data_IF_317958680240
#
_entry.id   IF_317958680240
#
_cell.length_a   1.000
_cell.length_b   1.000
_cell.length_c   1.000
_cell.angle_alpha   90.00
_cell.angle_beta   90.00
_cell.angle_gamma   90.00
#
_symmetry.space_group_name_H-M   'P 1'
#
loop_
_entity.id
_entity.type
_entity.pdbx_description
1 polymer ?
#
# COMPACT_ATOMS: atom_id res chain seq x y z
N UNK A 1 -7.90 -20.94 23.35
CA UNK A 1 -8.39 -20.68 23.04
C UNK A 1 -7.56 -20.37 22.50
N UNK A 2 -8.25 -20.32 22.12
CA UNK A 2 -7.66 -20.08 21.35
C UNK A 2 -7.95 -19.70 21.03
N UNK A 3 -8.32 -19.09 20.81
CA UNK A 3 -7.90 -18.91 20.63
C UNK A 3 -7.87 -18.73 19.63
N UNK A 4 -7.87 -18.18 20.13
CA UNK A 4 -8.39 -18.27 18.96
C UNK A 4 -7.94 -17.90 18.24
N UNK A 5 -8.32 -17.69 18.34
CA UNK A 5 -8.01 -17.51 17.59
C UNK A 5 -8.00 -16.92 17.11
N UNK A 6 -8.26 -16.81 17.60
CA UNK A 6 -8.22 -16.31 17.40
C UNK A 6 -8.15 -16.09 16.44
N UNK A 7 -7.82 -15.77 16.60
CA UNK A 7 -7.61 -14.95 15.78
C UNK A 7 -6.57 -14.76 15.62
N UNK A 8 -6.52 -15.01 15.58
CA UNK A 8 -6.04 -14.89 15.36
C UNK A 8 -5.27 -15.04 14.69
N UNK A 9 -5.59 -15.12 14.40
CA UNK A 9 -5.86 -15.67 13.71
C UNK A 9 -5.85 -15.47 12.93
N UNK A 10 -5.94 -14.84 13.15
CA UNK A 10 -6.36 -14.64 13.19
C UNK A 10 -5.86 -14.14 12.15
N UNK A 11 -6.35 -13.69 12.23
CA UNK A 11 -5.75 -13.62 10.87
C UNK A 11 -5.10 -12.90 10.87
N UNK A 12 -3.72 -13.31 10.73
CA UNK A 12 -2.42 -12.77 10.35
C UNK A 12 -3.05 -11.77 9.20
N UNK A 13 -2.71 -10.72 9.31
CA UNK A 13 -2.74 -9.59 8.19
C UNK A 13 -1.54 -9.96 7.25
N UNK A 14 -1.47 -9.70 5.75
CA UNK A 14 -0.54 -9.38 5.26
C UNK A 14 -0.07 -7.81 4.94
N UNK A 15 0.86 -8.05 5.25
CA UNK A 15 1.60 -6.22 5.12
C UNK A 15 2.09 -6.34 4.00
N UNK A 16 1.54 -5.20 2.96
CA UNK A 16 2.54 -5.20 1.43
C UNK A 16 3.02 -3.39 1.80
N UNK A 17 4.25 -3.57 1.28
CA UNK A 17 5.57 -3.12 1.16
C UNK A 17 6.14 -1.93 0.21
N UNK A 18 6.18 -1.27 -0.14
CA UNK A 18 7.00 -0.34 -1.05
C UNK A 18 7.39 0.61 -0.81
N UNK A 19 8.70 0.73 -1.23
CA UNK A 19 9.41 2.09 -1.19
C UNK A 19 9.42 2.56 -2.53
N UNK A 20 8.99 4.11 -2.46
CA UNK A 20 8.11 4.87 -3.83
C UNK A 20 9.28 5.99 -3.85
N UNK A 21 10.69 6.03 -5.02
CA UNK A 21 11.25 6.97 -5.37
C UNK A 21 10.02 8.04 -5.90
N UNK A 22 10.36 9.14 -5.43
CA UNK A 22 9.35 10.25 -6.24
C UNK A 22 10.19 10.96 -7.04
N UNK A 23 10.01 11.26 -7.77
CA UNK A 23 10.63 12.81 -8.80
C UNK A 23 11.21 13.28 -8.15
N UNK A 24 12.45 13.64 -7.42
CA UNK A 24 12.30 15.37 -7.20
C UNK A 24 11.93 16.35 -7.40
N UNK A 25 11.23 17.38 -6.50
CA UNK A 25 10.80 18.28 -6.71
C UNK A 25 8.99 17.82 -7.41
N UNK A 26 8.56 16.67 -7.25
CA UNK A 26 7.16 16.36 -7.25
C UNK A 26 6.65 16.09 -5.86
N UNK A 27 7.32 16.25 -4.69
CA UNK A 27 6.93 15.89 -3.42
C UNK A 27 5.37 16.42 -3.13
N UNK A 28 4.79 17.35 -3.37
CA UNK A 28 3.76 18.05 -2.99
C UNK A 28 2.60 17.34 -3.95
N UNK A 29 2.90 17.27 -5.13
CA UNK A 29 1.76 16.83 -6.29
C UNK A 29 1.37 15.29 -6.15
N UNK A 30 2.74 14.67 -5.71
CA UNK A 30 2.56 13.12 -5.55
C UNK A 30 2.03 12.95 -3.63
N UNK A 31 2.18 14.15 -3.05
CA UNK A 31 0.87 13.61 -1.76
C UNK A 31 -0.38 14.34 -1.83
N UNK A 32 -0.59 15.10 -2.41
CA UNK A 32 -2.02 15.69 -2.93
C UNK A 32 -2.74 14.33 -4.07
N UNK A 33 -2.22 13.75 -4.82
CA UNK A 33 -2.63 12.91 -5.72
C UNK A 33 -2.72 11.65 -4.66
N UNK A 34 -1.81 11.09 -3.47
CA UNK A 34 -2.16 10.18 -2.81
C UNK A 34 -3.21 10.34 -1.80
N UNK A 35 -3.55 11.54 -1.59
CA UNK A 35 -4.47 11.81 -0.70
C UNK A 35 -5.34 11.39 -1.71
N UNK A 36 -6.00 11.02 -2.89
CA UNK A 36 -7.26 11.14 -3.65
C UNK A 36 -6.91 9.25 -3.75
N UNK A 37 -6.25 9.00 -3.84
CA UNK A 37 -5.32 7.25 -4.01
C UNK A 37 -5.95 6.40 -2.80
N UNK A 38 -5.43 7.13 -1.95
CA UNK A 38 -6.34 6.68 -0.85
C UNK A 38 -7.40 6.60 -0.69
N UNK A 39 -8.43 7.09 -0.69
CA UNK A 39 -9.87 6.57 -1.16
C UNK A 39 -10.01 5.49 -1.62
N UNK A 40 -9.76 5.19 -3.21
CA UNK A 40 -9.56 4.33 -3.74
C UNK A 40 -9.36 2.69 -3.07
N UNK A 41 -8.10 2.53 -2.54
CA UNK A 41 -7.56 1.25 -1.72
C UNK A 41 -8.80 1.17 -0.82
N UNK A 42 -8.81 2.19 0.59
CA UNK A 42 -9.24 2.07 1.20
C UNK A 42 -10.60 1.54 1.31
N UNK A 43 -11.42 1.70 -0.28
CA UNK A 43 -13.13 0.88 0.00
C UNK A 43 -12.70 -0.19 -0.72
N UNK A 44 -11.56 -0.70 -0.64
CA UNK A 44 -11.74 -2.33 -1.12
C UNK A 44 -11.67 -3.48 -0.04
N UNK A 45 -12.77 -4.34 -0.92
CA UNK A 45 -12.61 -5.73 -0.08
C UNK A 45 -11.02 -5.85 0.94
N UNK A 46 -11.26 -6.27 2.20
CA UNK A 46 -10.10 -7.35 2.61
C UNK A 46 -8.83 -6.22 2.91
N UNK A 47 -9.35 -4.48 2.73
CA UNK A 47 -8.11 -3.39 3.19
C UNK A 47 -8.49 -3.14 4.49
N UNK A 48 -6.88 -3.32 5.48
CA UNK A 48 -6.81 -3.16 6.77
C UNK A 48 -6.53 -2.07 6.94
N UNK A 49 -5.92 -1.20 6.36
CA UNK A 49 -5.30 0.20 7.43
C UNK A 49 -4.01 0.29 6.31
N UNK A 50 -3.54 1.49 6.13
CA UNK A 50 -2.19 2.27 5.31
C UNK A 50 -1.84 3.10 5.51
N UNK A 51 -0.46 3.00 6.13
CA UNK A 51 0.63 4.57 6.40
C UNK A 51 0.99 4.97 4.84
N UNK A 52 1.56 6.18 4.55
CA UNK A 52 2.42 7.05 3.86
C UNK A 52 3.37 7.37 4.39
N UNK A 53 4.92 7.15 4.50
CA UNK A 53 5.86 8.20 5.35
C UNK A 53 6.83 8.39 4.07
N UNK A 54 7.00 9.50 4.74
CA UNK A 54 8.39 10.43 4.14
C UNK A 54 9.85 10.01 4.54
N UNK A 55 10.63 9.92 3.79
CA UNK A 55 11.94 9.30 4.36
C UNK A 55 12.37 10.16 5.33
N UNK A 56 13.34 10.59 6.07
CA UNK A 56 13.90 11.76 6.37
C UNK A 56 15.25 11.86 6.37
N UNK A 57 15.86 10.88 5.86
CA UNK A 57 16.96 10.84 4.83
C UNK A 57 17.23 10.80 3.36
N UNK A 58 16.00 10.83 2.96
CA UNK A 58 16.04 10.60 1.48
C UNK A 58 14.86 11.05 1.02
N UNK A 59 14.35 12.83 1.16
CA UNK A 59 12.76 12.92 1.59
C UNK A 59 12.33 13.03 0.25
N UNK A 60 12.83 12.53 -0.88
CA UNK A 60 11.83 12.41 -2.37
C UNK A 60 11.52 10.81 -2.24
N UNK A 61 11.89 9.83 -1.18
CA UNK A 61 11.41 8.68 -0.94
C UNK A 61 10.68 8.71 -0.03
N UNK A 62 9.30 7.73 -0.24
CA UNK A 62 8.29 7.37 0.49
C UNK A 62 7.99 6.13 0.72
N UNK A 63 7.85 5.65 2.14
CA UNK A 63 7.43 4.38 2.58
C UNK A 63 5.69 3.59 2.67
N UNK A 64 5.64 3.15 1.78
CA UNK A 64 4.15 2.67 1.27
C UNK A 64 3.82 1.66 2.53
N UNK A 65 2.91 1.40 3.72
CA UNK A 65 2.66 -0.02 4.45
C UNK A 65 0.82 0.03 4.10
N UNK A 66 0.74 -1.08 3.06
CA UNK A 66 -0.92 -1.55 3.47
C UNK A 66 -0.85 -3.13 4.49
N UNK A 67 -2.30 -2.93 5.04
CA UNK A 67 -2.51 -4.01 5.29
C UNK A 67 -3.73 -4.63 4.89
N UNK A 68 -3.34 -5.90 4.52
CA UNK A 68 -4.82 -6.83 3.70
C UNK A 68 -5.12 -8.37 4.62
N UNK A 69 -6.65 -8.54 4.99
CA UNK A 69 -6.79 -9.77 5.06
C UNK A 69 -5.96 -10.88 4.60
N UNK A 70 -5.91 -11.14 2.88
CA UNK A 70 -5.33 -11.91 2.89
C UNK A 70 -4.10 -11.07 1.42
N UNK A 71 -3.29 -12.19 0.85
CA UNK A 71 -2.36 -11.59 -0.26
C UNK A 71 -3.46 -11.78 -1.15
N UNK A 72 -4.15 -12.51 -1.14
CA UNK A 72 -5.21 -12.14 -2.65
C UNK A 72 -6.05 -10.62 -2.84
N UNK A 73 -6.21 -10.55 -2.08
CA UNK A 73 -6.96 -9.10 -2.09
C UNK A 73 -6.20 -8.18 -2.48
N UNK A 74 -4.51 -8.25 -2.42
CA UNK A 74 -4.17 -7.23 -2.86
C UNK A 74 -3.92 -7.93 -4.59
N UNK A 75 -3.32 -9.20 -4.25
CA UNK A 75 -2.96 -9.36 -5.37
C UNK A 75 -3.36 -9.67 -6.95
N UNK A 76 -5.02 -10.22 -6.79
CA UNK A 76 -6.14 -10.28 -7.32
C UNK A 76 -7.28 -9.68 -7.54
N UNK A 77 -7.49 -9.05 -5.84
CA UNK A 77 -9.01 -8.56 -5.75
C UNK A 77 -8.16 -6.90 -6.47
N UNK A 78 -7.60 -6.25 -5.73
CA UNK A 78 -7.48 -4.92 -5.80
C UNK A 78 -6.19 -5.01 -7.19
N UNK A 79 -5.49 -5.32 -7.52
CA UNK A 79 -4.72 -5.27 -8.94
C UNK A 79 -5.56 -5.82 -10.24
N UNK A 80 -6.55 -6.78 -9.92
CA UNK A 80 -7.70 -7.23 -11.00
C UNK A 80 -8.93 -6.22 -11.34
N UNK A 81 -9.04 -5.05 -10.62
CA UNK A 81 -10.04 -4.34 -9.99
C UNK A 81 -10.26 -3.04 -11.20
N UNK A 82 -10.84 -2.56 -11.42
CA UNK A 82 -11.30 -1.17 -12.10
C UNK A 82 -10.70 -0.32 -11.80
N UNK A 83 -10.86 -0.20 -10.40
CA UNK A 83 -10.24 0.50 -9.18
C UNK A 83 -8.96 0.65 -9.13
N UNK A 84 -8.12 -0.06 -9.70
CA UNK A 84 -6.57 -0.29 -9.40
C UNK A 84 -6.40 0.66 -10.78
N UNK A 85 -6.89 0.96 -12.06
CA UNK A 85 -6.78 1.51 -13.29
C UNK A 85 -6.52 3.00 -12.55
N UNK A 86 -7.82 3.77 -12.00
CA UNK A 86 -7.59 4.71 -11.23
C UNK A 86 -6.61 5.20 -10.37
N UNK A 87 -6.12 4.27 -9.55
CA UNK A 87 -5.14 4.26 -8.61
C UNK A 87 -3.35 4.76 -9.66
N UNK A 88 -3.44 3.87 -10.87
CA UNK A 88 -2.47 3.59 -11.30
C UNK A 88 -2.25 5.23 -12.32
N UNK A 89 -3.15 5.74 -12.53
CA UNK A 89 -3.52 7.23 -13.22
C UNK A 89 -3.08 8.05 -12.56
N UNK A 90 -3.27 7.82 -11.18
CA UNK A 90 -3.14 8.76 -10.12
C UNK A 90 -1.63 8.98 -9.76
N UNK A 91 -0.72 8.01 -9.73
CA UNK A 91 0.25 7.54 -8.80
C UNK A 91 1.47 7.22 -9.37
N UNK A 92 1.12 6.58 -10.68
CA UNK A 92 2.59 5.84 -11.62
C UNK A 92 3.48 6.86 -12.09
N UNK A 93 2.95 7.62 -12.47
CA UNK A 93 3.63 8.55 -13.46
C UNK A 93 4.32 9.19 -12.60
N UNK A 94 4.54 9.01 -11.30
CA UNK A 94 5.99 9.74 -10.51
C UNK A 94 6.90 9.37 -9.48
N UNK A 95 6.88 7.63 -10.05
CA UNK A 95 7.93 6.94 -9.64
C UNK A 95 9.10 6.90 -10.55
N UNK A 96 10.50 6.92 -10.21
CA UNK A 96 11.56 6.97 -10.84
C UNK A 96 12.70 6.27 -10.25
N UNK A 97 13.33 5.32 -10.06
CA UNK A 97 12.52 3.90 -10.83
C UNK A 97 11.14 3.65 -10.24
N UNK A 98 10.59 2.59 -11.22
CA UNK A 98 9.44 2.22 -11.12
C UNK A 98 9.33 1.34 -9.48
N UNK A 99 8.35 1.38 -8.49
CA UNK A 99 8.91 0.52 -7.23
C UNK A 99 8.58 -1.07 -7.59
N UNK A 100 9.25 -1.58 -6.57
CA UNK A 100 9.31 -3.28 -6.26
C UNK A 100 8.33 -3.17 -4.61
N UNK A 101 7.14 -3.69 -5.04
CA UNK A 101 6.31 -4.05 -4.06
C UNK A 101 6.52 -5.76 -3.35
N UNK A 102 6.69 -5.89 -2.10
CA UNK A 102 6.85 -7.13 -1.47
C UNK A 102 5.62 -7.03 -0.45
N UNK A 103 5.39 -8.93 0.07
CA UNK A 103 4.91 -8.89 0.85
C UNK A 103 5.61 -9.51 1.92
N UNK A 104 4.83 -9.03 3.32
CA UNK A 104 5.63 -9.48 4.60
C UNK A 104 4.33 -10.14 5.24
N UNK A 105 4.51 -11.11 6.54
CA UNK A 105 3.88 -11.74 7.12
C UNK A 105 4.55 -11.74 8.78
N UNK A 106 3.63 -11.31 9.95
CA UNK A 106 4.09 -10.98 10.82
C UNK A 106 4.89 -12.16 11.71
N UNK A 107 5.64 -12.20 12.12
CA UNK A 107 6.38 -13.26 12.88
C UNK A 107 6.62 -13.26 14.62
N UNK A 108 6.27 -12.27 15.01
CA UNK A 108 6.37 -11.43 16.27
C UNK A 108 5.67 -10.59 16.75
#
# INVERSE_FOLDING_TARGET
MGRPGRGWHHGAMITEHALLPVVPGREVEFEAAFAQAREIIAAMPGFGGLTLSRSTESPSTYLLLVEWERLEDHTQGFRGSAQYDRWRELLHHFYEPFPVVEHYTRVL
#
